data_IF_821521391443
#
_entry.id   IF_821521391443
#
_cell.length_a   1.000
_cell.length_b   1.000
_cell.length_c   1.000
_cell.angle_alpha   90.00
_cell.angle_beta   90.00
_cell.angle_gamma   90.00
#
_symmetry.space_group_name_H-M   'P 1'
#
loop_
_entity.id
_entity.type
_entity.pdbx_description
1 polymer ?
#
# COMPACT_ATOMS: atom_id res chain seq x y z
N UNK A 1 25.48 -10.01 -3.35
CA UNK A 1 24.71 -10.63 -2.67
C UNK A 1 24.04 -9.66 -1.99
N UNK A 2 22.50 -9.57 -1.69
CA UNK A 2 21.69 -8.62 -1.78
C UNK A 2 20.55 -8.95 -0.42
N UNK A 3 20.40 -8.07 0.34
CA UNK A 3 19.61 -8.20 1.27
C UNK A 3 18.31 -7.28 1.22
N UNK A 4 17.19 -7.35 1.30
CA UNK A 4 16.50 -6.51 1.79
C UNK A 4 15.35 -6.43 2.67
N UNK A 5 15.18 -5.57 3.96
CA UNK A 5 14.43 -5.99 4.75
C UNK A 5 13.39 -4.75 5.26
N UNK A 6 12.53 -5.15 5.66
CA UNK A 6 11.41 -4.60 6.24
C UNK A 6 11.53 -4.36 7.29
N UNK A 7 11.83 -2.67 8.20
CA UNK A 7 11.21 -2.87 10.07
C UNK A 7 9.34 -3.58 10.00
N UNK A 8 9.89 -3.99 10.98
CA UNK A 8 8.25 -4.50 11.56
C UNK A 8 8.17 -3.53 12.80
N UNK A 9 8.11 -2.43 12.91
CA UNK A 9 8.13 -1.50 14.42
C UNK A 9 8.39 -0.03 13.34
N UNK A 10 7.66 0.86 14.27
CA UNK A 10 7.78 2.36 13.66
C UNK A 10 8.72 3.11 14.64
N UNK A 11 9.68 3.20 13.76
CA UNK A 11 11.30 3.82 14.38
C UNK A 11 11.96 4.50 13.38
N UNK A 12 12.94 5.64 13.74
CA UNK A 12 13.46 6.00 12.70
C UNK A 12 15.23 5.31 12.67
N UNK A 13 15.55 4.77 11.52
CA UNK A 13 16.65 4.11 11.59
C UNK A 13 17.66 5.02 11.50
N UNK A 14 18.52 4.73 12.33
CA UNK A 14 20.40 5.64 12.43
C UNK A 14 20.86 5.59 11.06
N UNK A 15 21.79 6.22 10.46
CA UNK A 15 22.55 6.26 9.25
C UNK A 15 23.52 5.00 9.34
N UNK A 16 23.92 4.67 10.28
CA UNK A 16 24.98 3.52 10.35
C UNK A 16 24.47 1.94 10.79
N UNK A 17 23.15 1.97 10.99
CA UNK A 17 21.82 0.45 10.86
C UNK A 17 22.04 -0.42 10.34
N UNK A 18 22.60 -0.07 9.17
CA UNK A 18 23.09 -1.09 8.26
C UNK A 18 24.39 -2.10 8.59
N UNK A 19 25.32 -1.54 9.35
CA UNK A 19 26.39 -2.22 9.56
C UNK A 19 26.12 -3.07 11.11
N UNK A 20 25.26 -2.33 11.85
CA UNK A 20 24.82 -3.51 12.80
C UNK A 20 23.98 -4.39 12.92
N UNK A 21 23.08 -4.39 11.53
CA UNK A 21 22.15 -5.19 11.34
C UNK A 21 23.11 -6.26 10.44
N UNK A 22 24.31 -5.83 9.48
CA UNK A 22 24.90 -7.03 9.11
C UNK A 22 25.87 -7.66 10.12
N UNK A 23 26.76 -7.04 10.84
CA UNK A 23 26.93 -7.49 12.28
C UNK A 23 26.18 -8.75 13.14
N UNK A 24 25.12 -8.70 13.28
CA UNK A 24 24.26 -9.36 13.65
C UNK A 24 23.78 -10.81 13.03
N UNK A 25 23.33 -10.60 11.60
CA UNK A 25 23.04 -11.40 10.66
C UNK A 25 23.88 -12.52 10.01
N UNK A 26 25.18 -12.03 10.89
CA UNK A 26 26.21 -12.25 9.78
C UNK A 26 26.41 -14.15 9.98
N UNK A 27 26.55 -14.77 9.05
CA UNK A 27 26.67 -16.41 9.00
C UNK A 27 25.57 -17.26 8.99
N UNK A 28 23.99 -16.55 9.49
CA UNK A 28 22.84 -16.62 9.46
C UNK A 28 22.68 -16.98 7.43
N UNK A 29 21.78 -18.02 7.34
CA UNK A 29 20.88 -18.06 6.26
C UNK A 29 19.41 -18.10 6.22
N UNK A 30 19.24 -17.05 5.18
CA UNK A 30 18.11 -15.97 5.55
C UNK A 30 17.14 -16.19 4.22
N UNK A 31 15.98 -16.76 3.54
CA UNK A 31 14.77 -16.65 2.65
C UNK A 31 14.11 -15.58 2.02
N UNK A 32 13.92 -14.91 1.31
CA UNK A 32 12.74 -14.13 0.95
C UNK A 32 11.40 -14.71 1.62
N UNK A 33 11.08 -13.93 1.87
CA UNK A 33 9.51 -13.86 2.80
C UNK A 33 9.26 -14.77 4.12
N UNK A 34 10.75 -14.90 4.83
CA UNK A 34 10.78 -15.54 5.84
C UNK A 34 10.70 -13.86 6.81
N UNK A 35 10.17 -13.95 7.81
CA UNK A 35 10.80 -13.08 9.42
C UNK A 35 11.76 -13.31 10.19
N UNK A 36 13.06 -12.53 10.41
CA UNK A 36 13.33 -12.54 11.11
C UNK A 36 13.50 -11.51 12.36
N UNK A 37 14.27 -12.02 13.78
CA UNK A 37 14.09 -11.50 14.82
C UNK A 37 15.79 -11.37 15.01
N UNK A 38 16.11 -9.77 15.34
CA UNK A 38 17.28 -9.62 15.58
C UNK A 38 17.37 -9.13 17.31
N UNK A 39 18.33 -9.13 18.02
CA UNK A 39 18.49 -8.85 19.62
C UNK A 39 19.17 -7.38 19.37
N UNK A 40 18.89 -6.50 19.63
CA UNK A 40 19.17 -5.16 19.61
C UNK A 40 19.17 -4.28 20.83
N UNK A 41 20.20 -4.65 21.93
CA UNK A 41 20.56 -3.94 23.34
C UNK A 41 19.33 -4.42 24.04
N UNK A 42 18.95 -5.91 24.18
CA UNK A 42 18.29 -6.45 24.30
C UNK A 42 16.79 -5.97 24.26
N UNK A 43 16.63 -5.73 22.91
CA UNK A 43 14.85 -5.82 22.68
C UNK A 43 15.40 -6.51 21.21
N UNK A 44 14.57 -7.35 21.12
CA UNK A 44 13.94 -7.91 20.26
C UNK A 44 13.44 -7.38 18.59
N UNK A 45 14.06 -7.04 17.87
CA UNK A 45 13.59 -6.12 16.79
C UNK A 45 13.25 -7.20 15.64
N UNK A 46 11.87 -6.99 15.32
CA UNK A 46 11.84 -7.97 13.99
C UNK A 46 11.78 -7.32 12.62
N UNK A 47 12.02 -7.91 11.59
CA UNK A 47 11.97 -7.66 9.92
C UNK A 47 11.50 -8.86 9.08
N UNK A 48 11.09 -8.31 8.16
CA UNK A 48 10.31 -9.30 7.15
C UNK A 48 11.60 -9.35 6.27
N UNK A 49 11.47 -10.22 5.71
CA UNK A 49 13.01 -10.39 4.19
C UNK A 49 11.93 -10.15 2.73
N UNK A 50 12.31 -9.40 2.79
CA UNK A 50 11.88 -8.81 1.33
C UNK A 50 11.92 -9.60 0.09
N UNK A 51 14.12 -9.10 -0.23
CA UNK A 51 14.47 -10.18 -0.93
C UNK A 51 15.95 -10.52 -0.22
N UNK A 52 15.94 -11.88 -0.72
CA UNK A 52 17.21 -12.45 -0.19
C UNK A 52 18.29 -12.91 -2.00
N UNK A 53 19.02 -12.24 -2.06
CA UNK A 53 19.56 -12.91 -3.76
C UNK A 53 21.03 -13.20 -3.40
N UNK A 54 21.21 -14.71 -3.59
CA UNK A 54 20.56 -15.42 -4.04
C UNK A 54 19.36 -15.94 -2.68
N UNK A 55 18.38 -16.84 -3.28
CA UNK A 55 17.78 -17.25 -2.40
C UNK A 55 17.77 -18.92 -2.21
N UNK A 56 17.89 -19.39 -1.04
CA UNK A 56 18.89 -18.87 0.16
C UNK A 56 19.98 -18.04 -0.11
N UNK A 57 20.20 -17.30 1.00
CA UNK A 57 21.43 -15.95 1.52
C UNK A 57 21.95 -16.64 2.27
N UNK A 58 23.15 -16.83 2.53
CA UNK A 58 24.14 -16.63 3.97
C UNK A 58 24.72 -15.39 3.44
N UNK A 59 23.95 -14.88 4.87
CA UNK A 59 24.75 -13.13 5.04
C UNK A 59 26.45 -13.55 5.30
N UNK A 60 27.22 -12.58 4.39
CA UNK A 60 28.53 -12.42 4.93
C UNK A 60 28.68 -11.03 4.94
N UNK A 61 30.13 -10.60 5.21
CA UNK A 61 30.91 -9.32 5.13
C UNK A 61 30.16 -8.57 4.11
N UNK A 62 30.41 -8.87 3.35
CA UNK A 62 29.93 -8.43 1.95
C UNK A 62 28.46 -8.42 0.99
N UNK A 63 28.01 -8.90 2.17
CA UNK A 63 26.25 -8.82 1.68
C UNK A 63 25.97 -7.03 1.85
N UNK A 64 25.22 -6.57 0.74
CA UNK A 64 24.41 -4.83 0.77
C UNK A 64 23.42 -5.41 1.51
N UNK A 65 23.04 -4.88 2.54
CA UNK A 65 21.45 -4.84 3.47
C UNK A 65 20.71 -3.32 3.03
N UNK A 66 19.92 -3.63 2.69
CA UNK A 66 18.65 -2.35 2.71
C UNK A 66 17.95 -2.19 3.41
N UNK A 67 17.00 -1.15 3.51
CA UNK A 67 15.69 -0.52 4.39
C UNK A 67 15.03 -0.78 3.48
N UNK A 68 13.87 -0.99 3.02
CA UNK A 68 12.67 -0.64 2.70
C UNK A 68 11.60 0.26 3.62
N UNK A 69 11.71 1.39 3.54
CA UNK A 69 10.89 2.20 4.58
C UNK A 69 9.57 2.63 3.91
N UNK A 70 9.18 2.26 2.77
CA UNK A 70 7.80 2.07 2.34
C UNK A 70 7.11 0.86 2.35
N UNK A 71 5.95 0.92 3.26
CA UNK A 71 5.12 -0.17 2.93
C UNK A 71 4.59 -0.19 1.73
N UNK A 72 4.27 -1.13 0.61
CA UNK A 72 3.15 -0.43 -0.25
C UNK A 72 2.01 -1.21 0.84
N UNK A 73 1.07 -0.30 0.97
CA UNK A 73 -0.40 -0.76 1.98
C UNK A 73 -1.02 -1.37 0.14
N UNK A 74 -1.43 -2.18 0.18
CA UNK A 74 -2.49 -3.00 -0.44
C UNK A 74 -3.67 -2.61 -0.42
N UNK A 75 -4.60 -2.34 -0.90
CA UNK A 75 -6.08 -2.24 -0.16
C UNK A 75 -6.91 -3.04 -1.35
N UNK A 76 -7.54 -4.04 -1.20
CA UNK A 76 -8.44 -5.10 -2.04
C UNK A 76 -9.76 -4.34 -1.71
N UNK A 77 -10.67 -4.45 -2.56
CA UNK A 77 -11.98 -3.54 -2.55
C UNK A 77 -12.63 -4.74 -3.02
N UNK A 78 -13.57 -5.75 -2.73
CA UNK A 78 -14.64 -6.66 -3.34
C UNK A 78 -16.03 -5.75 -3.60
N UNK A 79 -16.54 -5.91 -4.29
CA UNK A 79 -17.87 -5.48 -5.02
C UNK A 79 -18.82 -6.55 -5.70
N UNK A 80 -19.86 -6.71 -4.87
CA UNK A 80 -20.95 -7.73 -5.72
C UNK A 80 -21.18 -7.87 -7.41
N UNK A 81 -20.97 -6.14 -7.61
CA UNK A 81 -21.06 -5.91 -9.24
C UNK A 81 -20.25 -5.62 -9.81
N UNK A 82 -19.70 -5.65 -11.14
CA UNK A 82 -18.62 -5.91 -11.72
C UNK A 82 -17.95 -4.01 -11.71
N UNK A 83 -17.16 -3.24 -11.90
CA UNK A 83 -16.75 -2.13 -11.72
C UNK A 83 -16.57 -1.82 -13.14
N UNK A 84 -17.13 -0.89 -13.51
CA UNK A 84 -17.26 -0.33 -14.56
C UNK A 84 -16.60 0.79 -14.87
N UNK A 85 -16.08 1.88 -14.19
CA UNK A 85 -15.12 3.07 -14.41
C UNK A 85 -14.41 3.13 -12.98
N UNK A 86 -13.20 3.54 -12.96
CA UNK A 86 -12.76 4.32 -11.64
C UNK A 86 -11.97 5.90 -12.82
N UNK A 87 -12.01 7.13 -11.76
CA UNK A 87 -11.78 8.10 -11.80
C UNK A 87 -11.57 8.78 -10.82
N UNK A 88 -9.84 9.03 -11.09
CA UNK A 88 -8.74 9.55 -10.02
C UNK A 88 -9.33 10.90 -9.71
N UNK A 89 -9.11 11.71 -8.82
CA UNK A 89 -9.37 13.32 -8.80
C UNK A 89 -8.63 13.45 -7.26
N UNK A 90 -8.94 14.69 -6.94
CA UNK A 90 -7.74 15.45 -6.02
C UNK A 90 -7.87 14.98 -4.65
N UNK A 91 -9.17 14.62 -4.37
CA UNK A 91 -9.65 14.25 -3.07
C UNK A 91 -9.71 12.49 -2.94
N UNK A 92 -9.51 11.40 -3.92
CA UNK A 92 -8.98 10.30 -4.26
C UNK A 92 -10.09 9.58 -5.12
N UNK A 93 -10.89 8.84 -5.27
CA UNK A 93 -10.88 8.09 -6.41
C UNK A 93 -12.76 7.59 -6.31
N UNK A 94 -13.13 8.46 -7.31
CA UNK A 94 -14.36 7.39 -7.89
C UNK A 94 -14.85 6.15 -7.65
N UNK A 95 -15.65 5.48 -7.53
CA UNK A 95 -15.73 4.21 -8.52
C UNK A 95 -16.94 4.29 -8.90
N UNK A 96 -17.29 3.53 -10.16
CA UNK A 96 -18.45 3.61 -10.55
C UNK A 96 -19.06 2.45 -10.80
N UNK A 97 -20.03 1.49 -10.52
CA UNK A 97 -20.54 0.15 -10.51
C UNK A 97 -21.53 0.29 -11.85
N UNK A 98 -22.70 -0.38 -11.38
CA UNK A 98 -23.46 -0.27 -12.95
C UNK A 98 -24.46 0.62 -12.43
N UNK A 99 -25.05 0.49 -11.01
CA UNK A 99 -26.30 1.88 -10.73
C UNK A 99 -25.50 2.61 -9.76
N UNK A 100 -24.57 2.33 -9.15
CA UNK A 100 -23.78 2.95 -7.90
C UNK A 100 -22.06 3.51 -7.86
N UNK A 101 -22.50 4.84 -7.61
CA UNK A 101 -20.91 5.73 -7.73
C UNK A 101 -20.81 5.53 -6.11
N UNK A 102 -19.62 5.65 -5.65
CA UNK A 102 -18.93 5.74 -4.68
C UNK A 102 -18.01 6.71 -4.58
N UNK A 103 -17.67 7.48 -3.69
CA UNK A 103 -16.63 8.43 -3.68
C UNK A 103 -15.29 7.60 -1.95
N UNK A 104 -14.11 7.15 -2.67
CA UNK A 104 -13.23 6.91 -1.92
C UNK A 104 -12.24 7.94 -1.69
N UNK A 105 -11.77 7.96 -0.55
CA UNK A 105 -10.47 8.97 -0.05
C UNK A 105 -8.90 8.27 -0.58
N UNK A 106 -7.95 9.08 -0.11
CA UNK A 106 -7.07 8.24 -0.77
C UNK A 106 -6.54 7.24 -0.12
N UNK A 107 -7.00 6.77 1.31
CA UNK A 107 -6.71 5.74 2.39
C UNK A 107 -7.64 4.78 1.95
N UNK A 108 -8.61 4.31 0.84
CA UNK A 108 -9.78 4.11 0.55
C UNK A 108 -11.00 3.82 1.46
N UNK A 109 -11.29 4.84 2.55
CA UNK A 109 -12.06 5.18 3.02
C UNK A 109 -13.15 5.90 2.47
N UNK A 110 -14.72 4.89 2.40
CA UNK A 110 -15.67 5.81 1.76
C UNK A 110 -16.27 6.91 2.59
N UNK A 111 -16.18 8.10 1.65
CA UNK A 111 -16.99 9.63 2.34
C UNK A 111 -18.10 9.33 1.12
N UNK A 112 -18.70 8.61 -0.01
CA UNK A 112 -20.35 9.28 -0.06
C UNK A 112 -20.38 7.73 -0.87
N UNK A 113 -21.93 7.16 -0.95
CA UNK A 113 -21.74 6.37 -1.98
C UNK A 113 -23.51 6.51 -1.97
N UNK A 114 -23.86 6.38 -3.29
CA UNK A 114 -25.18 6.43 -3.70
C UNK A 114 -26.05 5.44 -5.01
N UNK A 115 -27.12 5.19 -4.73
CA UNK A 115 -27.26 4.22 -5.97
C UNK A 115 -28.28 5.40 -6.74
N UNK A 116 -28.55 4.81 -8.10
CA UNK A 116 -28.98 5.45 -8.76
C UNK A 116 -29.75 4.70 -10.24
N UNK A 117 -31.41 4.77 -9.82
CA UNK A 117 -31.90 3.88 -11.18
C UNK A 117 -31.42 3.59 -12.96
N UNK A 118 -31.48 5.71 -13.09
CA UNK A 118 -30.39 5.48 -14.85
C UNK A 118 -29.19 6.59 -14.24
N UNK A 119 -28.05 5.44 -14.12
CA UNK A 119 -26.75 6.36 -13.78
C UNK A 119 -26.04 6.01 -15.31
N UNK A 120 -26.11 7.60 -16.01
CA UNK A 120 -25.51 7.95 -17.44
C UNK A 120 -24.22 7.68 -17.09
N UNK A 121 -23.60 8.72 -15.98
CA UNK A 121 -22.29 8.94 -16.64
C UNK A 121 -21.75 9.76 -15.27
N UNK A 122 -20.44 9.43 -14.80
CA UNK A 122 -19.86 10.41 -13.74
C UNK A 122 -18.52 11.12 -14.58
N UNK A 123 -18.02 12.20 -14.37
CA UNK A 123 -17.50 13.39 -14.77
C UNK A 123 -17.12 13.84 -13.07
N UNK A 124 -15.09 14.05 -13.23
CA UNK A 124 -14.92 14.85 -12.11
C UNK A 124 -14.10 16.13 -12.52
N UNK A 125 -13.78 17.37 -11.94
CA UNK A 125 -13.15 18.51 -12.24
C UNK A 125 -13.24 19.13 -10.85
N UNK A 126 -11.55 19.23 -11.11
CA UNK A 126 -10.80 19.43 -9.72
C UNK A 126 -11.51 18.59 -8.53
N UNK A 127 -11.94 19.39 -7.55
CA UNK A 127 -12.51 18.72 -6.45
C UNK A 127 -14.30 18.31 -6.39
N UNK A 128 -14.67 18.77 -7.31
CA UNK A 128 -15.92 18.28 -7.28
C UNK A 128 -16.69 17.25 -8.49
N UNK A 129 -17.16 16.09 -7.50
CA UNK A 129 -17.96 14.84 -8.93
C UNK A 129 -19.15 15.33 -9.29
N UNK A 130 -19.18 15.07 -10.59
CA UNK A 130 -20.62 15.68 -11.04
C UNK A 130 -20.86 14.34 -11.65
N UNK A 131 -22.03 13.97 -11.29
CA UNK A 131 -23.12 12.37 -11.40
C UNK A 131 -24.55 12.92 -12.36
N UNK A 132 -24.63 12.34 -13.82
CA UNK A 132 -25.03 12.82 -14.42
C UNK A 132 -25.95 11.34 -14.35
N UNK A 133 -27.69 11.97 -14.19
CA UNK A 133 -28.94 10.45 -13.78
C UNK A 133 -30.13 11.03 -14.52
N UNK A 134 -30.78 9.75 -14.64
CA UNK A 134 -32.06 10.43 -14.87
C UNK A 134 -32.38 10.60 -16.42
N UNK A 135 -31.35 10.65 -17.44
CA UNK A 135 -31.20 11.03 -18.32
C UNK A 135 -31.10 12.89 -18.61
N UNK A 136 -31.23 13.34 -17.74
CA UNK A 136 -31.27 15.10 -17.99
C UNK A 136 -31.59 15.62 -15.86
N UNK A 137 -30.72 14.79 -15.30
CA UNK A 137 -30.29 15.27 -13.75
C UNK A 137 -28.90 15.09 -13.78
N UNK A 138 -28.43 16.04 -13.09
CA UNK A 138 -27.07 16.33 -12.65
C UNK A 138 -27.16 16.30 -10.73
N UNK A 139 -26.25 15.74 -10.40
CA UNK A 139 -25.95 15.92 -8.25
C UNK A 139 -24.61 16.40 -8.84
N UNK A 140 -24.09 17.45 -7.83
CA UNK A 140 -23.02 17.77 -7.77
C UNK A 140 -22.28 17.26 -6.08
N UNK A 141 -21.25 16.58 -6.02
CA UNK A 141 -20.60 16.22 -4.79
C UNK A 141 -19.14 16.71 -4.63
N UNK A 142 -19.15 17.05 -3.33
CA UNK A 142 -18.41 18.26 -2.90
C UNK A 142 -17.27 17.56 -1.76
N UNK A 143 -16.80 16.42 -2.11
CA UNK A 143 -15.86 15.92 -0.88
C UNK A 143 -15.10 16.28 0.13
#
# INVERSE_FOLDING_TARGET
>A
MRLVLRPLFEAELPADFEEVIRSKLMGMEVRTGEDIEVDLLGKPLRFKVLLAEPSPLKVKGSTRIEFSTGGVEIIDFEFDEPVREVVPFEGGFVVVLERKVLILNHNGQKIYSDEFDDLNRVRVSKGTVVIIHGGNKIRLVKP
#
